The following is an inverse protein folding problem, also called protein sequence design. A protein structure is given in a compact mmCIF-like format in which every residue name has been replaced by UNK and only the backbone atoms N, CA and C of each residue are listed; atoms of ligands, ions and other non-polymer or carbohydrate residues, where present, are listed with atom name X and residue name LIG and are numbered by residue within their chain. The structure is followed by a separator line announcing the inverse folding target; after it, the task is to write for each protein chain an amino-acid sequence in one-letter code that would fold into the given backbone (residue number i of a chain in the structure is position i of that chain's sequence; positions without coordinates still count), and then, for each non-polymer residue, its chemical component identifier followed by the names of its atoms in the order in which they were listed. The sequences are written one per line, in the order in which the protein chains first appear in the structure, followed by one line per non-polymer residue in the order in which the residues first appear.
data_IF_688094795462
#
_entry.id   IF_688094795462
#
_cell.length_a   1.000
_cell.length_b   1.000
_cell.length_c   1.000
_cell.angle_alpha   90.00
_cell.angle_beta   90.00
_cell.angle_gamma   90.00
#
_symmetry.space_group_name_H-M   'P 1'
#
loop_
_entity.id
_entity.type
_entity.pdbx_description
1 polymer ?
#
# COMPACT_ATOMS: atom_id res chain seq x y z
N UNK A 1 -39.38 47.66 8.43
CA UNK A 1 -38.59 48.34 9.54
C UNK A 1 -37.76 46.73 10.53
N UNK A 2 -36.39 47.17 11.02
CA UNK A 2 -35.60 46.23 11.62
C UNK A 2 -36.23 46.69 13.66
N UNK A 3 -36.98 46.31 14.42
CA UNK A 3 -37.34 46.21 15.93
C UNK A 3 -36.16 45.76 16.70
N UNK A 4 -35.71 46.19 17.33
CA UNK A 4 -34.73 45.29 18.48
C UNK A 4 -35.17 45.62 19.77
N UNK A 5 -35.28 44.37 20.57
CA UNK A 5 -35.21 43.96 21.42
C UNK A 5 -34.87 44.97 22.77
N UNK A 6 -34.97 45.73 23.86
CA UNK A 6 -34.15 46.82 24.66
C UNK A 6 -33.76 46.01 25.71
N UNK A 7 -34.29 44.77 25.54
CA UNK A 7 -33.83 44.19 26.82
C UNK A 7 -32.72 42.80 26.71
N UNK A 8 -32.69 42.47 25.47
CA UNK A 8 -31.76 41.25 24.83
C UNK A 8 -31.80 41.35 23.69
N UNK A 9 -31.14 42.45 22.99
CA UNK A 9 -30.97 42.96 21.63
C UNK A 9 -31.23 42.03 20.47
N UNK A 10 -31.84 41.36 20.72
CA UNK A 10 -32.90 40.16 19.45
C UNK A 10 -33.31 41.81 18.57
N UNK A 11 -33.29 41.31 17.18
CA UNK A 11 -33.46 41.93 16.48
C UNK A 11 -34.48 41.29 15.31
N UNK A 12 -35.49 41.96 15.05
CA UNK A 12 -36.72 40.95 14.10
C UNK A 12 -37.16 42.02 12.74
N UNK A 13 -37.04 41.57 11.85
CA UNK A 13 -37.54 41.80 10.80
C UNK A 13 -39.23 42.02 10.97
N UNK A 14 -39.68 43.09 10.48
CA UNK A 14 -41.33 43.12 10.52
C UNK A 14 -41.92 44.06 9.34
N UNK A 15 -42.63 44.15 8.93
CA UNK A 15 -43.53 44.88 7.56
C UNK A 15 -43.78 46.20 8.39
N UNK A 16 -43.77 47.46 8.30
CA UNK A 16 -43.85 48.99 8.32
C UNK A 16 -45.94 48.57 9.00
N UNK A 17 -46.22 47.80 8.15
CA UNK A 17 -47.85 47.72 7.72
C UNK A 17 -48.12 47.17 8.83
N UNK A 18 -47.45 46.41 10.18
CA UNK A 18 -48.08 45.48 11.13
C UNK A 18 -47.62 46.55 12.41
N UNK A 19 -46.81 47.65 12.43
CA UNK A 19 -46.75 48.49 13.45
C UNK A 19 -47.56 49.31 13.54
N UNK A 20 -48.22 50.14 12.10
CA UNK A 20 -48.84 51.30 11.91
C UNK A 20 -48.49 52.37 12.16
N UNK A 21 -48.68 53.95 12.18
CA UNK A 21 -48.68 55.09 12.40
C UNK A 21 -48.67 55.31 13.78
N UNK A 22 -49.86 54.98 14.55
CA UNK A 22 -49.78 54.90 16.46
C UNK A 22 -49.32 54.11 17.00
N UNK A 23 -48.53 53.19 16.18
CA UNK A 23 -47.43 52.11 17.35
C UNK A 23 -48.36 50.98 17.41
N UNK A 24 -47.28 49.79 17.94
CA UNK A 24 -47.93 48.45 17.85
C UNK A 24 -47.16 48.32 19.29
N UNK A 25 -47.69 47.34 20.37
CA UNK A 25 -47.09 46.69 21.31
C UNK A 25 -46.69 45.22 20.54
N UNK A 26 -45.44 44.93 20.90
CA UNK A 26 -44.58 43.57 20.41
C UNK A 26 -44.38 43.33 21.44
N UNK A 27 -44.04 41.74 21.59
CA UNK A 27 -43.39 40.96 22.63
C UNK A 27 -41.90 40.20 21.96
N UNK A 28 -41.25 40.16 22.70
CA UNK A 28 -39.98 39.71 21.94
C UNK A 28 -40.43 38.13 22.23
N UNK A 29 -39.92 37.38 21.63
CA UNK A 29 -40.23 35.88 21.41
C UNK A 29 -38.38 35.11 22.24
N UNK A 30 -37.53 36.03 22.46
CA UNK A 30 -36.78 34.97 22.74
C UNK A 30 -36.40 35.45 24.57
N UNK A 31 -36.85 36.57 25.18
CA UNK A 31 -36.76 36.71 26.33
C UNK A 31 -38.32 37.57 27.11
N UNK A 32 -39.34 37.19 26.05
CA UNK A 32 -40.74 37.50 27.13
C UNK A 32 -41.02 39.33 26.94
N UNK A 33 -40.16 39.90 26.66
CA UNK A 33 -40.14 41.44 27.04
C UNK A 33 -41.35 42.01 26.09
N UNK A 34 -42.10 43.39 26.73
CA UNK A 34 -43.02 43.61 25.82
C UNK A 34 -42.91 45.75 25.59
N UNK A 35 -42.80 46.03 24.84
CA UNK A 35 -42.55 47.35 24.30
C UNK A 35 -43.16 48.10 23.32
N UNK A 36 -43.74 48.77 23.47
CA UNK A 36 -44.25 49.99 21.85
C UNK A 36 -43.22 50.04 21.05
N UNK A 37 -43.62 49.59 19.78
CA UNK A 37 -42.78 50.48 18.44
C UNK A 37 -43.65 50.88 17.42
N UNK A 38 -43.29 52.40 17.34
CA UNK A 38 -43.52 53.61 16.83
C UNK A 38 -42.90 53.69 16.19
N UNK A 39 -43.35 54.02 14.59
CA UNK A 39 -42.67 54.57 13.29
C UNK A 39 -42.43 56.04 12.88
N UNK A 40 -42.15 56.82 14.38
CA UNK A 40 -42.19 58.14 14.67
C UNK A 40 -40.73 58.22 15.86
N UNK A 41 -39.68 58.46 15.29
CA UNK A 41 -38.53 59.56 15.77
C UNK A 41 -37.92 60.16 14.52
N UNK A 42 -38.97 60.96 14.02
CA UNK A 42 -38.08 62.36 13.34
C UNK A 42 -37.92 63.19 14.35
N UNK A 43 -36.99 63.92 14.55
CA UNK A 43 -36.14 64.63 15.41
C UNK A 43 -37.53 65.61 15.90
N UNK A 44 -38.03 65.91 17.30
CA UNK A 44 -38.99 66.62 17.39
C UNK A 44 -38.39 67.91 17.39
N UNK A 45 -39.84 68.97 16.80
CA UNK A 45 -38.97 70.47 16.53
C UNK A 45 -39.37 70.85 17.94
N UNK A 46 -39.15 72.00 18.85
CA UNK A 46 -38.95 72.58 19.73
C UNK A 46 -39.53 74.19 19.26
N UNK A 47 -40.70 74.87 18.80
CA UNK A 47 -41.18 75.88 19.66
C UNK A 47 -40.53 77.44 18.76
N UNK A 48 -41.40 77.75 18.38
CA UNK A 48 -41.32 79.14 17.55
C UNK A 48 -41.39 80.05 18.82
N UNK A 49 -40.84 80.93 18.97
CA UNK A 49 -40.78 82.07 19.94
C UNK A 49 -40.19 83.30 18.77
N UNK A 50 -41.20 84.19 18.28
CA UNK A 50 -41.10 85.60 17.86
C UNK A 50 -40.70 86.10 18.71
N UNK A 51 -39.58 87.20 18.63
CA UNK A 51 -39.46 88.78 18.73
C UNK A 51 -38.28 89.13 18.29
N UNK A 52 -38.45 90.10 17.01
CA UNK A 52 -37.40 91.14 16.68
C UNK A 52 -36.69 92.16 16.97
N UNK A 53 -35.89 91.88 17.29
CA UNK A 53 -35.07 93.24 17.13
C UNK A 53 -33.62 93.42 16.52
N UNK A 54 -33.49 93.98 15.38
CA UNK A 54 -31.99 94.41 14.58
C UNK A 54 -31.91 95.82 15.08
N UNK A 55 -30.27 96.71 15.03
CA UNK A 55 -29.85 96.53 14.29
C UNK A 55 -28.24 96.86 14.06
N UNK A 56 -27.34 97.30 13.18
CA UNK A 56 -26.01 97.91 12.97
C UNK A 56 -24.99 96.46 13.66
N UNK A 57 -24.13 96.39 12.50
CA UNK A 57 -23.50 97.55 12.24
C UNK A 57 -22.95 96.21 10.58
N UNK A 58 -22.83 97.16 9.03
CA UNK A 58 -21.85 96.37 8.33
C UNK A 58 -20.66 97.78 7.94
N UNK A 59 -19.29 97.12 7.80
CA UNK A 59 -18.83 97.60 6.56
C UNK A 59 -17.71 96.21 5.77
N UNK A 60 -18.45 96.14 4.61
CA UNK A 60 -17.72 96.12 3.31
C UNK A 60 -16.29 95.62 3.35
N UNK A 61 -16.12 94.61 2.82
CA UNK A 61 -14.85 94.40 1.85
C UNK A 61 -15.03 93.18 0.92
N UNK A 62 -15.00 93.85 -0.83
CA UNK A 62 -15.39 93.51 -1.61
C UNK A 62 -14.11 92.40 -2.13
N UNK A 63 -13.71 91.32 -1.84
CA UNK A 63 -13.69 90.09 -2.27
C UNK A 63 -14.37 89.02 -3.75
N UNK A 64 -13.83 89.50 -4.79
CA UNK A 64 -14.57 88.68 -6.02
C UNK A 64 -14.22 87.03 -5.65
N UNK A 65 -15.01 86.20 -6.17
CA UNK A 65 -15.21 84.24 -6.23
C UNK A 65 -13.89 84.27 -6.96
N UNK A 66 -13.14 83.57 -6.05
CA UNK A 66 -11.84 83.00 -6.90
C UNK A 66 -11.89 81.60 -6.21
N UNK A 67 -12.06 80.65 -6.85
CA UNK A 67 -11.71 79.12 -5.60
C UNK A 67 -12.57 78.27 -5.12
N UNK A 68 -13.59 77.93 -5.13
CA UNK A 68 -14.65 76.92 -5.09
C UNK A 68 -14.19 75.48 -5.80
N UNK A 69 -13.80 75.58 -6.73
CA UNK A 69 -13.24 74.70 -7.92
C UNK A 69 -12.16 73.63 -7.20
N UNK A 70 -12.12 72.68 -7.31
CA UNK A 70 -11.54 71.97 -7.35
C UNK A 70 -10.98 71.26 -5.57
N UNK A 71 -11.82 70.88 -4.43
CA UNK A 71 -11.85 69.66 -3.84
C UNK A 71 -12.51 68.43 -4.34
N UNK A 72 -11.52 67.49 -4.41
CA UNK A 72 -12.10 66.01 -5.01
C UNK A 72 -12.28 65.59 -3.79
N UNK A 73 -13.85 65.83 -3.48
CA UNK A 73 -14.54 65.17 -2.64
C UNK A 73 -15.48 64.19 -3.62
N UNK A 74 -15.56 62.95 -4.38
CA UNK A 74 -15.86 61.55 -3.68
C UNK A 74 -14.72 60.88 -4.20
N UNK A 75 -13.60 60.52 -2.99
CA UNK A 75 -12.73 59.26 -3.02
C UNK A 75 -12.90 58.18 -2.31
N UNK A 76 -13.65 58.69 -0.94
CA UNK A 76 -13.70 57.92 0.21
C UNK A 76 -14.32 56.62 -0.24
N UNK A 77 -15.62 56.56 -0.85
CA UNK A 77 -16.39 55.58 -1.30
C UNK A 77 -15.85 54.53 -2.35
N UNK A 78 -14.90 55.10 -2.94
CA UNK A 78 -14.07 54.40 -4.09
C UNK A 78 -13.13 53.39 -3.09
N UNK A 79 -12.27 54.30 -2.00
CA UNK A 79 -11.26 53.62 -1.60
C UNK A 79 -11.43 52.54 -0.86
N UNK A 80 -13.15 52.85 -0.07
CA UNK A 80 -13.28 51.67 0.38
C UNK A 80 -13.73 50.14 -0.54
N UNK A 81 -14.51 50.40 -1.19
CA UNK A 81 -15.00 49.46 -2.28
C UNK A 81 -13.79 48.95 -2.85
N UNK A 82 -12.60 49.60 -3.41
CA UNK A 82 -11.39 48.99 -3.78
C UNK A 82 -10.91 48.03 -2.51
N UNK A 83 -10.76 48.57 -2.00
CA UNK A 83 -10.63 47.36 -0.70
C UNK A 83 -10.96 46.28 -0.34
N UNK A 84 -12.59 46.50 -0.22
CA UNK A 84 -13.47 45.34 -0.09
C UNK A 84 -13.05 44.46 -1.40
N UNK A 85 -13.13 44.73 -2.50
CA UNK A 85 -13.19 43.67 -3.65
C UNK A 85 -11.41 43.00 -3.69
N UNK A 86 -10.54 44.27 -3.24
CA UNK A 86 -9.27 43.37 -2.84
C UNK A 86 -9.45 42.06 -2.02
N UNK A 87 -9.95 42.34 -0.80
CA UNK A 87 -10.37 41.33 -0.01
C UNK A 87 -11.34 40.34 -0.36
N UNK A 88 -12.26 40.75 -1.07
CA UNK A 88 -12.98 39.73 -1.75
C UNK A 88 -11.72 38.83 -2.51
N UNK A 89 -10.87 39.53 -3.76
CA UNK A 89 -10.10 38.54 -4.04
C UNK A 89 -9.16 38.27 -4.21
N UNK A 90 -8.79 38.29 -2.78
CA UNK A 90 -7.17 37.28 -1.84
C UNK A 90 -8.32 36.54 -1.43
N UNK A 91 -9.19 36.55 -0.65
CA UNK A 91 -10.23 35.56 -0.29
C UNK A 91 -10.15 34.69 -1.35
N UNK A 92 -10.80 35.03 -2.10
CA UNK A 92 -11.07 34.10 -3.21
C UNK A 92 -9.97 32.99 -3.96
N UNK A 93 -9.01 34.04 -4.00
CA UNK A 93 -7.25 33.44 -4.07
C UNK A 93 -6.93 32.64 -3.18
N UNK A 94 -6.94 32.83 -1.57
CA UNK A 94 -6.52 32.15 -0.15
C UNK A 94 -7.56 30.51 -0.70
N UNK A 95 -8.89 30.62 -0.68
CA UNK A 95 -9.55 29.39 -1.09
C UNK A 95 -9.21 28.81 -2.13
N UNK A 96 -9.30 28.98 -3.33
CA UNK A 96 -8.18 28.37 -4.30
C UNK A 96 -7.22 27.76 -3.88
N UNK A 97 -6.16 28.27 -3.61
CA UNK A 97 -4.89 27.67 -2.81
C UNK A 97 -5.20 26.56 -1.80
N UNK A 98 -6.53 26.98 -1.05
CA UNK A 98 -6.67 25.98 0.28
C UNK A 98 -7.23 24.63 -0.67
N UNK A 99 -8.17 24.65 -1.68
CA UNK A 99 -8.29 23.73 -2.53
C UNK A 99 -7.51 22.95 -3.39
N UNK A 100 -6.51 23.68 -3.87
CA UNK A 100 -5.18 22.98 -4.61
C UNK A 100 -4.21 22.20 -3.61
N UNK A 101 -4.31 22.86 -2.18
CA UNK A 101 -3.45 22.38 -1.35
C UNK A 101 -3.97 21.02 -1.22
N UNK A 102 -5.60 21.09 -0.55
CA UNK A 102 -5.94 19.71 -0.14
C UNK A 102 -6.10 18.80 -1.40
N UNK A 103 -6.16 18.97 -2.28
CA UNK A 103 -6.28 18.17 -3.41
C UNK A 103 -4.82 17.96 -3.59
N UNK A 104 -3.53 18.66 -3.22
CA UNK A 104 -2.33 18.16 -3.11
C UNK A 104 -1.87 17.17 -2.30
N UNK A 105 -2.99 17.35 -1.20
CA UNK A 105 -2.53 16.61 0.39
C UNK A 105 -2.95 15.14 0.02
N UNK A 106 -4.01 15.23 -0.69
CA UNK A 106 -5.02 14.24 -1.16
C UNK A 106 -4.15 12.99 -1.94
N UNK A 107 -3.76 13.75 -3.13
CA UNK A 107 -2.79 12.55 -4.08
C UNK A 107 -1.67 12.70 -3.40
N UNK A 108 -0.91 13.02 -2.25
CA UNK A 108 0.43 12.78 -1.76
C UNK A 108 -0.23 11.84 -0.69
N UNK A 109 -1.15 11.57 -0.43
CA UNK A 109 -1.10 10.65 0.60
C UNK A 109 -1.75 9.37 0.47
N UNK A 110 -2.44 9.13 -1.23
CA UNK A 110 -2.44 8.26 -1.98
C UNK A 110 -1.41 7.50 -2.46
N UNK A 111 -0.67 8.25 -2.87
CA UNK A 111 0.64 7.94 -3.05
C UNK A 111 2.23 7.43 -2.17
N UNK A 112 1.59 7.81 -0.89
CA UNK A 112 2.05 7.24 0.27
C UNK A 112 1.27 6.30 0.76
N UNK A 113 -0.12 6.10 0.71
CA UNK A 113 -0.64 5.09 0.62
C UNK A 113 -0.14 3.59 0.03
N UNK A 114 0.04 3.79 -1.08
CA UNK A 114 0.12 3.14 -2.54
C UNK A 114 1.73 2.51 -2.58
N UNK A 115 2.66 3.06 -1.57
CA UNK A 115 4.29 2.88 -1.57
C UNK A 115 4.63 1.89 0.17
N UNK A 116 3.27 2.21 1.20
CA UNK A 116 3.43 1.92 2.55
C UNK A 116 2.54 0.56 2.39
N UNK A 117 1.52 0.23 1.66
CA UNK A 117 0.52 -0.86 1.15
C UNK A 117 1.12 -1.49 0.01
N UNK A 118 2.03 -1.39 -0.31
CA UNK A 118 2.75 -2.37 -1.41
C UNK A 118 2.77 -3.47 -1.98
N UNK A 119 2.95 -4.06 -0.44
CA UNK A 119 2.63 -5.73 -0.42
C UNK A 119 1.05 -6.05 -0.61
N UNK A 120 0.25 -5.58 -0.04
CA UNK A 120 -0.85 -5.90 -0.21
C UNK A 120 -1.92 -5.57 -1.43
N UNK A 121 -1.36 -4.05 -2.31
CA UNK A 121 -1.76 -4.56 -3.82
C UNK A 121 -0.75 -5.21 -4.95
N UNK A 122 0.03 -5.73 -4.54
CA UNK A 122 1.06 -7.08 -5.56
C UNK A 122 0.23 -8.32 -5.01
N UNK A 123 0.00 -8.20 -4.01
CA UNK A 123 -0.69 -9.58 -3.63
C UNK A 123 -1.92 -9.85 -4.31
N UNK A 124 -2.74 -8.78 -4.72
CA UNK A 124 -4.10 -9.28 -5.51
C UNK A 124 -3.63 -8.80 -6.75
N UNK A 125 -3.09 -7.63 -7.08
CA UNK A 125 -2.84 -7.68 -8.50
C UNK A 125 -1.25 -7.96 -8.97
N UNK A 126 -0.65 -9.05 -8.85
CA UNK A 126 0.78 -9.85 -8.80
C UNK A 126 1.30 -8.54 -10.39
N UNK A 127 0.58 -8.67 -11.24
CA UNK A 127 0.98 -7.39 -12.87
C UNK A 127 1.81 -6.01 -12.48
N UNK A 128 1.17 -5.58 -11.60
CA UNK A 128 1.80 -4.29 -11.19
C UNK A 128 3.29 -4.50 -10.45
N UNK A 129 3.65 -5.60 -9.98
CA UNK A 129 5.28 -6.10 -9.47
C UNK A 129 6.50 -5.58 -10.40
N UNK A 130 5.95 -5.64 -11.42
CA UNK A 130 6.93 -4.59 -12.51
C UNK A 130 7.07 -3.35 -12.16
N UNK A 131 6.01 -2.90 -12.11
CA UNK A 131 5.87 -1.43 -11.63
C UNK A 131 6.52 -0.76 -10.41
N UNK A 132 6.46 -1.47 -9.23
CA UNK A 132 7.46 -1.11 -7.97
C UNK A 132 8.52 -1.36 -8.15
N UNK A 133 9.07 -2.47 -8.68
CA UNK A 133 10.37 -3.37 -9.14
C UNK A 133 10.85 -2.01 -10.24
N UNK A 134 10.72 -1.34 -11.22
CA UNK A 134 10.66 -0.16 -11.76
C UNK A 134 10.97 1.37 -11.17
N UNK A 135 11.01 0.89 -10.37
CA UNK A 135 10.82 2.10 -9.04
C UNK A 135 12.71 1.93 -8.14
N UNK A 136 12.80 0.60 -7.86
CA UNK A 136 13.57 0.44 -7.22
C UNK A 136 12.46 -0.04 -5.71
N UNK A 137 11.53 -0.72 -5.80
CA UNK A 137 10.70 -1.02 -4.79
C UNK A 137 10.38 -2.58 -4.74
N UNK A 138 11.88 -3.49 -4.87
CA UNK A 138 11.77 -4.65 -4.89
C UNK A 138 10.99 -5.66 -4.13
N UNK A 139 9.99 -6.01 -4.52
CA UNK A 139 8.77 -6.82 -4.07
C UNK A 139 8.43 -8.27 -4.28
N UNK A 140 8.97 -8.68 -2.97
CA UNK A 140 9.00 -10.20 -2.82
C UNK A 140 7.90 -11.22 -3.30
N UNK A 141 7.47 -11.25 -4.24
CA UNK A 141 6.03 -11.70 -4.91
C UNK A 141 5.86 -13.40 -4.10
N UNK A 142 7.38 -14.00 -4.03
CA UNK A 142 7.08 -15.40 -3.84
C UNK A 142 7.25 -15.80 -2.47
N UNK A 143 7.52 -14.86 -1.33
CA UNK A 143 7.21 -14.88 0.18
C UNK A 143 8.49 -15.64 0.56
N UNK A 144 9.76 -16.08 -0.47
CA UNK A 144 10.58 -16.56 0.29
C UNK A 144 11.99 -15.65 0.06
N UNK A 145 12.60 -15.83 1.01
CA UNK A 145 14.20 -14.96 0.76
C UNK A 145 15.34 -16.08 1.00
N UNK A 146 16.23 -15.10 0.67
CA UNK A 146 17.59 -16.52 0.48
C UNK A 146 18.71 -15.67 1.36
N UNK A 147 18.97 -16.75 2.17
CA UNK A 147 19.83 -16.70 3.41
C UNK A 147 21.10 -17.25 2.75
N UNK A 148 22.01 -16.66 4.30
CA UNK A 148 23.44 -17.55 4.03
C UNK A 148 24.24 -18.01 3.01
N UNK A 149 24.05 -17.27 1.81
CA UNK A 149 24.29 -17.81 0.29
C UNK A 149 25.85 -17.55 0.67
N UNK A 150 26.58 -18.66 -0.14
CA UNK A 150 28.25 -19.22 -0.23
C UNK A 150 28.47 -20.24 -1.02
N UNK A 151 28.93 -19.28 -2.14
CA UNK A 151 29.98 -19.91 -3.24
C UNK A 151 31.38 -20.29 -2.61
N UNK A 152 32.04 -21.49 -2.85
CA UNK A 152 32.92 -22.25 -2.72
C UNK A 152 34.05 -23.54 -3.65
N UNK A 153 35.02 -23.20 -3.99
CA UNK A 153 35.79 -23.98 -5.04
C UNK A 153 35.46 -25.13 -4.13
N UNK A 154 34.89 -26.72 -4.82
CA UNK A 154 35.03 -27.84 -4.08
C UNK A 154 36.14 -27.92 -3.58
N UNK A 155 36.47 -28.61 -2.52
CA UNK A 155 37.91 -29.28 -2.02
C UNK A 155 38.16 -30.25 -2.84
N UNK A 156 37.87 -31.08 -3.95
CA UNK A 156 38.70 -31.93 -4.48
C UNK A 156 38.65 -31.59 -5.73
N UNK A 157 37.66 -30.97 -6.46
CA UNK A 157 37.57 -30.75 -8.06
C UNK A 157 37.53 -29.29 -8.17
N UNK A 158 39.07 -28.21 -8.52
CA UNK A 158 39.29 -26.65 -8.56
C UNK A 158 37.88 -25.82 -9.96
N UNK A 159 37.33 -27.21 -10.91
CA UNK A 159 36.42 -26.39 -12.18
C UNK A 159 35.38 -26.76 -11.43
N UNK A 160 34.91 -26.98 -10.23
CA UNK A 160 33.97 -27.35 -9.72
C UNK A 160 33.50 -26.12 -8.45
N UNK A 161 32.14 -25.37 -8.79
CA UNK A 161 31.99 -24.67 -7.36
C UNK A 161 30.41 -25.10 -6.69
N UNK A 162 30.44 -25.33 -5.39
CA UNK A 162 28.96 -25.81 -4.43
C UNK A 162 29.03 -24.55 -4.76
N UNK A 163 27.76 -24.55 -4.33
CA UNK A 163 26.25 -23.22 -4.23
C UNK A 163 26.07 -23.79 -2.89
N UNK A 164 26.06 -22.80 -1.61
CA UNK A 164 25.08 -23.50 -0.33
C UNK A 164 24.44 -22.25 -0.50
N UNK A 165 23.43 -21.92 0.18
CA UNK A 165 22.10 -21.01 0.80
C UNK A 165 21.06 -21.70 1.53
N UNK A 166 20.18 -20.81 2.09
CA UNK A 166 19.07 -20.93 2.37
C UNK A 166 17.92 -20.40 2.18
N UNK A 167 16.51 -20.69 2.25
CA UNK A 167 15.34 -20.05 1.65
C UNK A 167 14.54 -20.32 3.36
N UNK A 168 13.97 -18.74 3.67
CA UNK A 168 13.44 -18.67 5.00
C UNK A 168 12.75 -18.08 4.43
N UNK A 169 10.94 -19.15 4.51
CA UNK A 169 9.54 -18.43 4.77
C UNK A 169 9.24 -17.02 5.26
N UNK A 170 9.27 -16.18 4.71
CA UNK A 170 8.27 -14.74 5.56
C UNK A 170 7.22 -14.81 5.57
N UNK A 171 6.11 -15.56 5.17
CA UNK A 171 4.99 -15.36 5.45
C UNK A 171 4.50 -16.10 6.32
N UNK A 172 3.50 -15.36 6.91
CA UNK A 172 1.98 -16.28 7.83
C UNK A 172 1.88 -17.44 7.23
N UNK A 173 1.86 -17.76 5.83
CA UNK A 173 1.56 -19.11 5.19
C UNK A 173 2.49 -19.86 5.28
N UNK A 174 2.46 -21.19 5.21
CA UNK A 174 2.97 -22.03 4.61
C UNK A 174 3.12 -21.71 2.89
N UNK A 175 4.47 -21.66 1.81
CA UNK A 175 4.64 -21.77 0.98
C UNK A 175 5.49 -23.04 0.40
N UNK A 176 5.46 -23.21 -0.80
CA UNK A 176 5.97 -24.44 -1.19
C UNK A 176 7.21 -23.64 -2.38
N UNK A 177 8.58 -24.01 -2.39
CA UNK A 177 9.50 -23.26 -2.62
C UNK A 177 9.41 -23.67 -4.16
N UNK A 178 9.16 -22.33 -5.54
CA UNK A 178 9.69 -22.64 -6.43
C UNK A 178 11.14 -23.27 -6.97
N UNK A 179 11.54 -23.34 -8.33
CA UNK A 179 12.92 -23.94 -8.72
C UNK A 179 13.80 -22.40 -8.85
N UNK A 180 14.96 -22.98 -8.34
CA UNK A 180 15.59 -21.92 -7.74
C UNK A 180 16.84 -21.74 -9.00
N UNK A 181 17.11 -20.85 -9.63
CA UNK A 181 18.17 -20.71 -10.87
C UNK A 181 19.14 -20.11 -9.85
N UNK A 182 20.04 -20.95 -9.78
CA UNK A 182 21.68 -20.05 -9.83
C UNK A 182 22.91 -20.12 -10.38
N UNK A 183 22.92 -18.29 -11.05
CA UNK A 183 24.16 -18.36 -12.20
C UNK A 183 24.99 -17.83 -11.46
N UNK A 184 25.92 -18.02 -11.90
CA UNK A 184 28.00 -18.11 -11.52
C UNK A 184 28.20 -16.79 -12.62
N UNK A 185 28.88 -15.90 -12.23
CA UNK A 185 28.87 -14.41 -13.32
C UNK A 185 30.33 -14.36 -12.51
N UNK A 186 30.91 -13.75 -13.65
CA UNK A 186 32.15 -13.35 -13.37
C UNK A 186 32.65 -11.91 -12.52
N UNK A 187 33.35 -11.20 -13.23
CA UNK A 187 33.87 -9.66 -12.04
C UNK A 187 33.04 -8.45 -13.03
N UNK A 188 32.55 -9.06 -14.40
CA UNK A 188 31.63 -8.43 -14.90
C UNK A 188 30.51 -7.97 -14.95
N UNK A 189 30.02 -9.00 -14.07
CA UNK A 189 28.17 -9.38 -14.12
C UNK A 189 27.59 -10.24 -15.32
N UNK A 190 28.48 -11.11 -15.76
CA UNK A 190 28.37 -11.68 -17.29
C UNK A 190 28.32 -13.27 -16.54
N UNK A 191 27.17 -13.48 -16.72
CA UNK A 191 26.68 -14.99 -16.57
C UNK A 191 27.51 -16.14 -17.27
N UNK A 192 28.62 -16.70 -16.77
CA UNK A 192 29.53 -17.79 -17.17
C UNK A 192 28.57 -19.07 -17.08
N UNK A 193 27.92 -19.57 -16.42
CA UNK A 193 26.94 -20.52 -16.15
C UNK A 193 25.79 -20.72 -14.79
N UNK A 194 24.75 -21.35 -15.26
CA UNK A 194 23.63 -21.65 -14.54
C UNK A 194 23.18 -22.85 -14.47
N UNK A 195 22.59 -23.05 -13.44
CA UNK A 195 22.09 -24.24 -12.95
C UNK A 195 20.86 -24.22 -12.25
N UNK A 196 19.40 -25.27 -12.87
CA UNK A 196 18.15 -24.91 -12.25
C UNK A 196 17.97 -25.97 -11.20
N UNK A 197 18.20 -25.71 -10.18
CA UNK A 197 17.65 -27.05 -9.02
C UNK A 197 16.16 -26.65 -8.20
N UNK A 198 15.33 -27.95 -8.26
CA UNK A 198 14.17 -27.76 -7.89
C UNK A 198 14.14 -28.74 -6.42
N UNK A 199 14.38 -28.26 -5.23
CA UNK A 199 14.03 -28.43 -3.71
C UNK A 199 12.93 -29.45 -3.94
N UNK A 200 13.32 -30.71 -3.32
CA UNK A 200 12.34 -31.16 -2.87
C UNK A 200 11.45 -31.89 -1.39
N UNK A 201 12.00 -30.44 -1.02
CA UNK A 201 11.32 -30.04 0.48
C UNK A 201 10.11 -30.32 0.68
N UNK A 202 9.04 -30.41 1.55
CA UNK A 202 8.17 -30.35 1.98
C UNK A 202 7.57 -28.78 1.67
N UNK A 203 6.52 -27.99 2.09
CA UNK A 203 5.95 -26.96 2.33
C UNK A 203 6.77 -26.35 3.38
N UNK A 204 7.09 -25.09 3.33
CA UNK A 204 8.10 -24.26 3.98
C UNK A 204 7.25 -23.53 4.76
N UNK A 205 6.64 -24.05 6.70
CA UNK A 205 6.48 -23.35 7.43
C UNK A 205 6.98 -21.64 7.96
N UNK A 206 5.61 -21.13 8.09
CA UNK A 206 5.88 -19.58 8.40
C UNK A 206 7.06 -19.53 9.30
N UNK A 207 8.17 -18.47 9.30
CA UNK A 207 9.52 -18.36 9.60
C UNK A 207 10.50 -19.57 9.62
N UNK A 208 9.93 -20.72 8.84
CA UNK A 208 11.35 -21.87 9.07
C UNK A 208 12.01 -21.42 7.57
N UNK A 209 13.24 -21.81 8.13
CA UNK A 209 14.61 -21.89 7.03
C UNK A 209 14.85 -23.75 6.46
N UNK A 210 15.12 -23.76 5.35
CA UNK A 210 15.32 -24.93 4.78
C UNK A 210 16.62 -24.32 3.70
N UNK A 211 17.68 -25.59 3.94
CA UNK A 211 18.91 -25.46 3.29
C UNK A 211 18.83 -25.86 2.01
N UNK A 212 19.80 -25.54 0.79
CA UNK A 212 20.25 -26.05 -0.31
C UNK A 212 21.41 -26.26 -0.83
N UNK A 213 22.29 -26.64 -1.16
CA UNK A 213 23.28 -27.14 -1.83
C UNK A 213 23.33 -27.45 -3.51
N UNK A 214 24.19 -27.12 -4.24
CA UNK A 214 24.47 -27.37 -5.60
C UNK A 214 25.69 -27.28 -6.08
N UNK A 215 26.10 -27.97 -6.73
CA UNK A 215 27.53 -28.35 -7.59
C UNK A 215 27.09 -27.61 -9.20
N UNK A 216 27.91 -26.62 -9.00
CA UNK A 216 28.07 -26.15 -10.74
C UNK A 216 29.45 -25.91 -11.31
N UNK A 217 29.55 -26.31 -12.88
CA UNK A 217 30.86 -26.13 -12.98
C UNK A 217 31.23 -24.90 -13.91
N UNK A 218 32.50 -24.57 -13.26
CA UNK A 218 32.67 -23.67 -13.75
C UNK A 218 34.13 -23.27 -14.75
N UNK A 219 33.65 -23.89 -16.26
CA UNK A 219 34.75 -24.13 -17.14
C UNK A 219 36.26 -23.40 -17.34
N UNK A 220 35.77 -21.94 -16.57
CA UNK A 220 36.38 -20.71 -17.45
C UNK A 220 37.42 -20.48 -16.18
N UNK A 221 37.11 -20.92 -14.78
CA UNK A 221 38.04 -20.77 -13.69
C UNK A 221 37.79 -19.19 -13.52
N UNK A 222 36.54 -18.44 -14.03
CA UNK A 222 36.56 -16.86 -13.56
C UNK A 222 35.05 -16.41 -13.27
N UNK A 223 34.78 -17.28 -12.34
CA UNK A 223 33.69 -16.96 -11.05
C UNK A 223 33.77 -16.15 -10.16
N UNK A 224 33.83 -14.90 -9.75
CA UNK A 224 33.91 -14.00 -8.86
C UNK A 224 32.59 -13.36 -8.46
N UNK A 225 31.31 -14.11 -9.09
CA UNK A 225 29.83 -13.79 -8.23
C UNK A 225 29.33 -14.91 -8.49
N UNK A 226 27.83 -14.32 -7.17
CA UNK A 226 26.61 -15.63 -7.76
C UNK A 226 25.51 -15.20 -7.60
N UNK A 227 24.07 -15.09 -8.27
CA UNK A 227 23.05 -14.62 -7.85
C UNK A 227 22.15 -15.64 -8.29
N UNK A 228 21.51 -15.68 -7.26
CA UNK A 228 20.07 -16.97 -7.46
C UNK A 228 18.95 -16.06 -7.43
N UNK A 229 17.59 -16.74 -8.30
CA UNK A 229 16.78 -16.26 -8.71
C UNK A 229 15.54 -17.27 -8.50
N UNK A 230 14.22 -17.12 -8.15
CA UNK A 230 13.42 -17.96 -8.32
C UNK A 230 12.69 -18.16 -9.46
N UNK A 231 12.40 -19.08 -10.23
CA UNK A 231 11.98 -19.35 -11.20
C UNK A 231 10.34 -19.71 -11.52
N UNK A 232 9.44 -18.18 -11.30
CA UNK A 232 8.05 -18.38 -11.35
C UNK A 232 7.43 -19.26 -13.06
N UNK A 233 7.89 -20.16 -13.23
CA UNK A 233 6.98 -20.70 -14.22
C UNK A 233 5.57 -20.83 -13.91
N UNK A 234 4.65 -20.41 -14.57
CA UNK A 234 3.11 -20.50 -14.25
C UNK A 234 3.13 -22.23 -14.46
N UNK A 235 2.48 -22.77 -13.13
CA UNK A 235 2.71 -24.19 -13.05
C UNK A 235 1.89 -24.82 -13.81
N UNK A 236 2.57 -25.11 -14.62
CA UNK A 236 2.21 -26.32 -15.40
C UNK A 236 1.60 -27.27 -14.58
N UNK A 237 0.10 -27.70 -14.83
CA UNK A 237 -0.83 -28.59 -13.93
C UNK A 237 0.17 -29.63 -14.04
N UNK A 238 0.17 -30.23 -12.75
CA UNK A 238 0.94 -31.34 -12.83
C UNK A 238 -0.23 -32.83 -13.71
N UNK A 239 0.68 -33.13 -14.55
CA UNK A 239 -0.12 -34.70 -15.15
C UNK A 239 -0.26 -35.61 -13.98
N UNK A 240 -1.99 -35.70 -14.32
CA UNK A 240 -2.44 -36.18 -13.29
C UNK A 240 -1.54 -37.86 -13.30
N UNK A 241 -1.18 -38.10 -12.06
CA UNK A 241 -0.57 -39.19 -11.77
C UNK A 241 -1.49 -40.16 -12.00
N UNK A 242 -0.80 -40.99 -13.24
CA UNK A 242 -1.67 -42.34 -14.00
C UNK A 242 -1.84 -43.38 -12.54
N UNK A 243 -3.33 -43.07 -12.24
CA UNK A 243 -3.80 -44.28 -11.32
C UNK A 243 -3.39 -45.75 -11.84
N UNK A 244 -2.44 -45.93 -10.85
CA UNK A 244 -1.98 -47.25 -10.74
C UNK A 244 -2.34 -48.36 -11.43
N UNK A 245 -0.95 -48.68 -12.38
CA UNK A 245 -1.69 -49.85 -13.20
C UNK A 245 -1.51 -50.65 -11.94
N UNK A 246 -3.00 -52.04 -11.93
CA UNK A 246 -2.98 -52.61 -10.91
C UNK A 246 -2.17 -54.05 -10.76
N UNK A 247 -0.88 -53.95 -9.77
CA UNK A 247 -0.47 -55.37 -10.14
C UNK A 247 -1.39 -56.72 -10.73
N UNK A 248 -1.11 -57.03 -11.44
CA UNK A 248 -1.36 -58.58 -11.95
C UNK A 248 -0.90 -59.20 -10.95
N UNK A 249 -2.22 -60.29 -10.42
CA UNK A 249 -1.76 -60.99 -9.80
C UNK A 249 -1.30 -62.36 -10.23
N UNK A 250 -0.57 -63.05 -9.40
CA UNK A 250 0.57 -64.10 -9.54
C UNK A 250 -0.70 -65.09 -9.55
N UNK A 251 -1.06 -66.21 -10.73
CA UNK A 251 -1.39 -67.26 -10.87
C UNK A 251 -1.43 -68.31 -9.71
N UNK A 252 -2.25 -68.58 -8.93
CA UNK A 252 -2.00 -69.70 -7.63
C UNK A 252 -2.20 -70.96 -8.29
N UNK A 253 -1.34 -71.84 -7.44
CA UNK A 253 -1.76 -73.40 -7.79
C UNK A 253 -3.02 -73.72 -7.99
N UNK A 254 -3.37 -74.57 -9.29
CA UNK A 254 -4.30 -75.69 -9.42
C UNK A 254 -3.82 -76.62 -8.92
N UNK A 255 -4.40 -77.34 -7.83
CA UNK A 255 -4.37 -78.46 -7.77
C UNK A 255 -5.66 -79.10 -8.10
N UNK A 256 -5.84 -79.99 -8.91
CA UNK A 256 -7.14 -80.84 -9.47
C UNK A 256 -6.20 -82.05 -9.31
N UNK A 257 -7.09 -83.65 -9.05
CA UNK A 257 -6.51 -84.41 -8.96
C UNK A 257 -6.81 -85.44 -9.87
N UNK A 258 -6.16 -86.73 -9.81
CA UNK A 258 -6.76 -87.18 -10.42
C UNK A 258 -6.57 -88.39 -11.67
N UNK A 259 -5.80 -89.49 -11.77
CA UNK A 259 -5.79 -90.14 -12.42
C UNK A 259 -5.27 -90.72 -14.12
N UNK A 260 -3.83 -90.64 -14.25
CA UNK A 260 -3.87 -92.42 -15.26
C UNK A 260 -2.56 -93.07 -15.12
N UNK A 261 -2.11 -93.78 -15.18
CA UNK A 261 -1.92 -95.75 -14.93
C UNK A 261 -0.97 -95.68 -15.73
N UNK A 262 0.30 -96.78 -15.43
CA UNK A 262 0.73 -97.05 -16.15
C UNK A 262 2.23 -96.19 -17.49
N UNK A 263 3.66 -96.83 -16.93
CA UNK A 263 4.35 -97.65 -16.29
C UNK A 263 5.82 -98.27 -16.85
N UNK A 264 6.34 -98.84 -16.28
CA UNK A 264 7.99 -99.35 -16.51
C UNK A 264 9.25 -98.23 -15.79
N UNK A 265 9.80 -98.70 -14.93
CA UNK A 265 10.69 -99.37 -14.78
C UNK A 265 12.16 -98.56 -15.42
N UNK A 266 13.20 -98.21 -14.03
CA UNK A 266 14.47 -98.51 -14.43
C UNK A 266 14.81 -98.21 -12.85
N UNK A 267 15.65 -99.09 -12.62
CA UNK A 267 16.81 -98.69 -11.24
C UNK A 267 17.96 -98.31 -11.40
N UNK A 268 18.51 -97.23 -10.66
CA UNK A 268 19.83 -97.49 -10.67
C UNK A 268 20.64 -96.32 -9.90
N UNK A 269 21.84 -96.44 -8.63
CA UNK A 269 21.98 -96.24 -7.61
C UNK A 269 22.42 -94.70 -7.18
N UNK A 270 22.75 -94.16 -5.94
CA UNK A 270 23.18 -92.98 -5.39
C UNK A 270 24.75 -93.79 -5.01
N UNK A 271 26.14 -93.00 -5.25
CA UNK A 271 26.63 -92.63 -3.71
C UNK A 271 26.97 -90.96 -3.77
N UNK A 272 26.81 -90.49 -3.12
CA UNK A 272 27.34 -90.59 -1.64
C UNK A 272 28.46 -89.12 -1.25
N UNK A 273 28.48 -88.35 -0.53
CA UNK A 273 28.97 -87.08 -0.12
C UNK A 273 29.90 -87.40 0.40
N UNK A 274 31.18 -86.36 0.15
CA UNK A 274 32.67 -86.62 0.82
C UNK A 274 32.83 -85.05 1.62
N UNK A 275 32.68 -85.61 3.10
CA UNK A 275 33.48 -84.46 3.89
C UNK A 275 34.63 -84.04 3.94
N UNK A 276 35.25 -83.56 4.96
CA UNK A 276 36.57 -83.94 5.51
C UNK A 276 37.54 -82.21 4.75
N UNK A 277 37.92 -81.01 5.62
CA UNK A 277 38.48 -81.10 7.23
C UNK A 277 38.57 -79.55 7.00
N UNK A 278 38.37 -78.92 8.16
CA UNK A 278 39.32 -78.52 9.31
C UNK A 278 40.50 -78.21 9.14
N UNK A 279 40.88 -76.78 9.25
CA UNK A 279 42.01 -76.38 9.86
C UNK A 279 41.91 -75.27 10.67
N UNK A 280 41.82 -75.57 12.08
CA UNK A 280 42.14 -74.34 13.54
C UNK A 280 43.35 -73.69 12.97
N UNK A 281 43.24 -72.52 13.44
CA UNK A 281 44.40 -71.49 13.25
C UNK A 281 44.41 -70.34 14.09
N UNK A 282 44.23 -70.71 15.52
CA UNK A 282 44.99 -70.17 17.08
C UNK A 282 46.37 -69.13 16.41
N UNK A 283 46.21 -67.88 16.89
CA UNK A 283 46.69 -67.42 18.01
C UNK A 283 46.63 -65.80 17.78
N UNK A 284 46.69 -65.33 19.84
CA UNK A 284 46.63 -63.93 19.96
C UNK A 284 47.79 -63.70 20.18
N UNK A 285 47.88 -61.95 21.15
CA UNK A 285 49.01 -61.07 21.15
C UNK A 285 50.40 -61.18 20.56
N UNK A 286 50.89 -60.13 20.55
CA UNK A 286 51.14 -59.09 21.76
C UNK A 286 51.71 -57.74 21.17
N UNK A 287 51.53 -56.74 21.75
CA UNK A 287 53.05 -56.03 22.04
C UNK A 287 52.37 -54.50 21.64
#
# INVERSE_FOLDING_TARGET
MILTCPACATSYFVPDEAIGPNGRRVRCKTCGHDWRASLEDAPLELESTSEGLSPAEDPSSEARPESLAETPAPELPRAFRARAERKRRTRQAAAAGAAWAAAAAVVLGLITSGVLFREEIVRKFPATAGAYGALGLDVNIVGLEFEAQRARVAPHDPGRIVVSGAVRNIRETEVSSPPIRVILQDERGVEIASRVVRPDWPPILPGKVEGFATVIADPQGKAAGMTTKFILEPARKAPPRSAGKKARPEPAAREDGGLRRLGALDLGPTPAPLDTDVADGVSARHG
#
